data_IF_919914429066
#
_entry.id   IF_919914429066
#
_cell.length_a   1.000
_cell.length_b   1.000
_cell.length_c   1.000
_cell.angle_alpha   90.00
_cell.angle_beta   90.00
_cell.angle_gamma   90.00
#
_symmetry.space_group_name_H-M   'P 1'
#
loop_
_entity.id
_entity.type
_entity.pdbx_description
1 polymer ?
#
# COMPACT_ATOMS: atom_id res chain seq x y z
N UNK A 1 5.31 -12.02 23.36
CA UNK A 1 4.53 -13.00 22.64
C UNK A 1 5.50 -13.38 21.55
N UNK A 2 4.78 -14.75 21.06
CA UNK A 2 5.70 -16.08 20.45
C UNK A 2 5.81 -15.18 18.84
N UNK A 3 6.78 -16.10 17.84
CA UNK A 3 6.59 -15.70 16.66
C UNK A 3 5.30 -16.28 16.03
N UNK A 4 4.75 -16.80 16.00
CA UNK A 4 3.09 -17.40 15.71
C UNK A 4 2.65 -16.13 15.76
N UNK A 5 2.65 -15.74 17.18
CA UNK A 5 1.52 -14.50 17.84
C UNK A 5 1.72 -13.50 16.72
N UNK A 6 2.46 -13.18 16.43
CA UNK A 6 3.45 -11.67 15.94
C UNK A 6 3.25 -12.19 14.23
N UNK A 7 3.25 -12.63 13.83
CA UNK A 7 2.42 -13.29 12.32
C UNK A 7 0.88 -13.17 12.43
N UNK A 8 0.20 -13.44 12.89
CA UNK A 8 -1.32 -13.52 12.75
C UNK A 8 -1.74 -12.10 13.34
N UNK A 9 -1.17 -11.64 14.33
CA UNK A 9 -1.35 -9.89 14.66
C UNK A 9 -1.12 -8.74 13.52
N UNK A 10 0.09 -8.87 12.98
CA UNK A 10 0.27 -8.22 11.94
C UNK A 10 -0.39 -8.57 10.74
N UNK A 11 -0.99 -9.44 10.21
CA UNK A 11 -1.60 -9.96 9.10
C UNK A 11 -2.75 -9.19 9.31
N UNK A 12 -3.46 -9.72 10.51
CA UNK A 12 -5.09 -9.17 10.80
C UNK A 12 -5.09 -7.26 11.10
N UNK A 13 -3.79 -7.12 11.86
CA UNK A 13 -4.39 -5.58 11.59
C UNK A 13 -3.81 -4.84 10.70
N UNK A 14 -2.83 -5.31 9.47
CA UNK A 14 -2.80 -4.58 8.53
C UNK A 14 -4.04 -4.77 7.59
N UNK A 15 -4.72 -6.08 7.20
CA UNK A 15 -5.62 -5.75 6.30
C UNK A 15 -6.88 -5.12 7.43
N UNK A 16 -6.88 -4.93 8.53
CA UNK A 16 -8.23 -4.48 9.35
C UNK A 16 -8.33 -3.17 8.55
N UNK A 17 -6.59 -2.35 8.53
CA UNK A 17 -6.65 -0.98 8.28
C UNK A 17 -6.53 -0.72 7.00
N UNK A 18 -6.60 -1.29 6.16
CA UNK A 18 -6.74 -1.62 4.69
C UNK A 18 -7.97 -1.59 4.53
N UNK A 19 -8.93 -2.88 4.92
CA UNK A 19 -10.32 -2.59 5.11
C UNK A 19 -11.00 -1.36 5.33
N UNK A 20 -10.83 -0.34 6.31
CA UNK A 20 -11.17 0.87 6.83
C UNK A 20 -10.66 1.81 5.42
N UNK A 21 -9.68 1.90 5.26
CA UNK A 21 -9.07 2.74 4.23
C UNK A 21 -9.71 2.86 2.69
N UNK A 22 -10.54 1.62 2.48
CA UNK A 22 -11.55 1.63 1.29
C UNK A 22 -12.81 2.29 1.17
N UNK A 23 -12.85 2.64 2.77
CA UNK A 23 -14.17 3.32 3.31
C UNK A 23 -14.15 4.90 2.76
N UNK A 24 -12.93 5.18 2.99
CA UNK A 24 -12.72 6.78 3.11
C UNK A 24 -12.21 7.27 1.35
N UNK A 25 -11.89 8.31 1.69
CA UNK A 25 -11.71 9.32 0.23
C UNK A 25 -9.90 9.05 0.38
N UNK A 26 -9.82 8.81 -1.23
CA UNK A 26 -7.92 8.48 -1.33
C UNK A 26 -7.56 9.87 -1.14
N UNK A 27 -7.97 10.91 -2.36
CA UNK A 27 -7.10 12.05 -2.67
C UNK A 27 -8.36 13.33 -3.57
N UNK A 28 -7.95 14.67 -3.15
CA UNK A 28 -8.82 15.40 -4.10
C UNK A 28 -7.46 15.94 -5.10
N UNK A 29 -8.43 16.15 -6.52
CA UNK A 29 -7.81 16.70 -7.48
C UNK A 29 -8.45 17.43 -8.31
N UNK A 30 -7.55 18.55 -8.62
CA UNK A 30 -8.07 19.09 -9.84
C UNK A 30 -8.19 19.35 -11.10
N UNK A 31 -8.99 19.01 -11.63
CA UNK A 31 -8.57 18.10 -13.16
C UNK A 31 -9.66 19.73 -13.93
N UNK A 32 -9.29 20.28 -14.89
CA UNK A 32 -9.81 21.67 -15.95
C UNK A 32 -10.58 22.08 -14.64
N UNK A 33 -10.10 22.57 -13.96
CA UNK A 33 -10.45 23.90 -12.72
C UNK A 33 -11.63 23.19 -12.20
N UNK A 34 -12.16 21.72 -12.50
CA UNK A 34 -12.93 20.85 -11.50
C UNK A 34 -12.51 20.56 -10.42
N UNK A 35 -12.97 20.34 -9.40
CA UNK A 35 -12.47 19.62 -7.60
C UNK A 35 -13.13 18.64 -8.25
N UNK A 36 -12.51 17.76 -7.80
CA UNK A 36 -13.17 16.17 -7.76
C UNK A 36 -12.21 15.51 -6.75
N UNK A 37 -12.97 14.75 -5.75
CA UNK A 37 -12.97 13.62 -5.00
C UNK A 37 -12.82 12.50 -5.06
N UNK A 38 -11.78 11.60 -5.02
CA UNK A 38 -11.93 10.20 -5.72
C UNK A 38 -11.69 9.17 -4.56
N UNK A 39 -12.44 8.05 -4.31
CA UNK A 39 -12.81 7.33 -3.20
C UNK A 39 -11.03 6.13 -3.28
N UNK A 40 -10.84 5.86 -2.38
CA UNK A 40 -10.05 5.00 -1.98
C UNK A 40 -10.46 3.63 -2.96
N UNK A 41 -11.45 3.31 -3.11
CA UNK A 41 -12.41 1.83 -3.43
C UNK A 41 -12.12 2.15 -4.75
N UNK A 42 -12.94 3.09 -5.37
CA UNK A 42 -12.53 3.56 -6.59
C UNK A 42 -11.06 3.76 -7.21
N UNK A 43 -9.97 3.99 -6.73
CA UNK A 43 -8.47 3.84 -6.55
C UNK A 43 -7.78 2.39 -6.60
N UNK A 44 -8.41 2.02 -6.05
CA UNK A 44 -8.35 0.37 -6.17
C UNK A 44 -8.52 -0.43 -7.15
N UNK A 45 -9.62 -0.12 -7.52
CA UNK A 45 -9.99 -0.77 -8.98
C UNK A 45 -9.63 -0.44 -10.39
N UNK A 46 -9.44 1.14 -10.08
CA UNK A 46 -9.03 1.95 -11.42
C UNK A 46 -7.46 1.40 -11.87
N UNK A 47 -6.80 1.86 -10.64
CA UNK A 47 -5.18 1.61 -10.60
C UNK A 47 -4.65 -0.01 -11.03
N UNK A 48 -5.92 -1.09 -11.05
CA UNK A 48 -5.76 -2.66 -11.87
C UNK A 48 -5.61 -2.18 -13.41
N UNK A 49 -5.88 -1.39 -13.84
CA UNK A 49 -5.88 -1.27 -15.28
C UNK A 49 -6.01 0.24 -15.84
N UNK A 50 -4.65 0.78 -14.86
CA UNK A 50 -4.47 1.92 -14.78
C UNK A 50 -3.65 2.56 -16.49
N UNK A 51 -2.88 1.19 -16.52
CA UNK A 51 -2.14 1.32 -17.88
C UNK A 51 -3.05 1.43 -19.24
N UNK A 52 -4.09 0.72 -19.08
CA UNK A 52 -5.05 0.80 -20.27
C UNK A 52 -5.49 2.03 -20.62
N UNK A 53 -5.29 3.34 -19.62
CA UNK A 53 -5.41 4.33 -19.58
C UNK A 53 -4.08 5.68 -20.07
N UNK A 54 -2.98 4.98 -20.33
CA UNK A 54 -1.82 5.49 -20.24
C UNK A 54 -1.14 5.90 -18.99
N UNK A 55 -2.01 5.37 -17.74
CA UNK A 55 -1.45 5.75 -16.55
C UNK A 55 -0.46 4.87 -15.74
N UNK A 56 0.38 4.75 -16.79
CA UNK A 56 1.65 3.62 -16.06
C UNK A 56 2.68 3.74 -15.21
N UNK A 57 2.67 5.17 -14.52
CA UNK A 57 3.31 5.50 -13.15
C UNK A 57 2.51 5.31 -12.42
N UNK A 58 0.96 5.78 -12.11
CA UNK A 58 -0.25 5.07 -11.71
C UNK A 58 -0.40 4.07 -11.27
N UNK A 59 0.15 2.78 -11.93
CA UNK A 59 -0.05 1.53 -12.24
C UNK A 59 1.23 0.68 -11.36
N UNK A 60 2.41 1.61 -11.48
CA UNK A 60 3.43 1.26 -10.52
C UNK A 60 3.26 1.56 -9.30
N UNK A 61 2.96 2.63 -8.91
CA UNK A 61 2.69 3.00 -7.56
C UNK A 61 1.51 1.90 -6.90
N UNK A 62 0.27 1.25 -8.05
CA UNK A 62 -0.74 0.67 -7.49
C UNK A 62 0.11 -0.89 -7.15
N UNK A 63 1.33 -0.95 -7.55
CA UNK A 63 1.93 -2.59 -7.53
C UNK A 63 2.39 -2.39 -6.28
N UNK A 64 2.25 -1.69 -5.44
CA UNK A 64 2.04 -2.04 -3.76
C UNK A 64 1.44 -2.91 -3.24
N UNK A 65 -0.40 -3.12 -4.24
CA UNK A 65 -1.33 -3.92 -3.09
C UNK A 65 -1.30 -5.35 -3.90
N UNK A 66 -0.29 -5.63 -5.11
CA UNK A 66 -0.35 -7.15 -4.85
C UNK A 66 1.33 -7.51 -4.21
N UNK A 67 1.95 -6.61 -4.61
CA UNK A 67 3.28 -6.89 -3.46
C UNK A 67 2.89 -6.66 -1.60
N UNK A 68 2.00 -6.26 -1.34
CA UNK A 68 1.87 -6.68 0.10
C UNK A 68 0.95 -7.91 0.18
N UNK A 69 0.42 -8.39 -0.66
CA UNK A 69 -0.21 -9.75 -0.63
C UNK A 69 0.53 -11.03 -1.25
N UNK A 70 1.51 -10.98 -1.68
CA UNK A 70 2.73 -11.01 -1.77
C UNK A 70 3.50 -11.90 -0.50
N UNK A 71 3.65 -10.68 0.13
CA UNK A 71 4.47 -10.59 1.37
C UNK A 71 3.75 -11.09 2.22
N UNK A 72 2.34 -11.08 2.30
CA UNK A 72 1.71 -11.91 3.52
C UNK A 72 1.32 -13.12 2.79
N UNK A 73 1.60 -13.42 1.88
CA UNK A 73 1.76 -15.22 1.41
C UNK A 73 3.29 -15.59 1.81
N UNK A 74 3.90 -14.99 1.60
CA UNK A 74 5.34 -15.60 1.94
C UNK A 74 5.67 -15.72 3.80
N UNK A 75 5.39 -14.11 4.11
CA UNK A 75 5.04 -14.35 5.25
C UNK A 75 4.56 -15.53 6.16
N UNK A 76 3.40 -15.88 6.03
CA UNK A 76 2.15 -17.37 5.99
C UNK A 76 3.07 -18.40 5.61
N UNK A 77 4.06 -18.51 4.29
CA UNK A 77 5.47 -19.94 4.39
C UNK A 77 6.25 -19.46 5.21
N UNK A 78 6.48 -18.34 6.01
CA UNK A 78 7.98 -18.47 6.66
C UNK A 78 8.56 -18.09 5.77
N UNK A 79 9.24 -17.59 4.79
CA UNK A 79 9.71 -16.89 3.56
C UNK A 79 10.14 -15.66 4.19
N UNK A 80 11.92 -15.64 4.33
CA UNK A 80 12.02 -14.38 4.67
C UNK A 80 12.25 -13.11 3.61
N UNK A 81 11.80 -13.80 1.84
CA UNK A 81 11.75 -13.18 1.24
C UNK A 81 10.49 -12.32 1.02
N UNK A 82 9.68 -12.09 2.30
CA UNK A 82 8.52 -11.10 2.49
C UNK A 82 9.13 -9.78 3.12
N UNK A 83 10.33 -9.83 3.86
CA UNK A 83 10.79 -8.94 4.50
C UNK A 83 11.03 -8.01 3.06
N UNK A 84 12.00 -8.38 2.11
CA UNK A 84 12.25 -7.63 0.85
C UNK A 84 10.45 -6.83 0.00
N UNK A 85 9.61 -8.06 -0.33
CA UNK A 85 8.65 -7.43 -0.71
C UNK A 85 7.37 -6.43 -0.28
N UNK A 86 7.71 -6.24 1.26
CA UNK A 86 7.22 -5.75 1.99
C UNK A 86 7.66 -3.70 2.10
N UNK A 87 9.22 -4.24 1.60
CA UNK A 87 9.40 -2.73 1.75
C UNK A 87 9.52 -2.69 0.22
N UNK A 88 9.91 -2.95 -0.36
CA UNK A 88 9.21 -2.44 -1.78
C UNK A 88 7.88 -1.89 -1.72
N UNK A 89 6.90 -2.85 -1.59
CA UNK A 89 5.55 -2.01 -1.16
C UNK A 89 5.46 -0.89 -0.85
N UNK A 90 6.27 -0.84 0.65
CA UNK A 90 6.64 0.37 1.38
C UNK A 90 6.71 1.83 0.83
N UNK A 91 7.82 1.31 -0.20
CA UNK A 91 8.68 2.44 -1.27
C UNK A 91 7.92 2.98 -1.97
N UNK A 92 6.97 2.00 -2.19
CA UNK A 92 5.94 2.84 -3.56
C UNK A 92 4.93 3.64 -2.77
N UNK A 93 4.03 2.66 -1.58
CA UNK A 93 3.19 3.62 -1.38
C UNK A 93 3.71 4.96 -0.29
N UNK A 94 4.92 5.28 -0.05
CA UNK A 94 5.98 6.16 1.04
C UNK A 94 5.72 7.37 -0.94
N UNK A 95 6.52 6.65 -2.15
CA UNK A 95 6.86 7.59 -2.89
C UNK A 95 5.69 8.50 -3.51
N UNK A 96 4.70 7.75 -3.41
CA UNK A 96 3.00 8.67 -4.07
C UNK A 96 2.98 10.24 -3.47
N UNK A 97 3.09 9.64 -1.66
CA UNK A 97 3.13 11.57 -1.03
C UNK A 97 4.23 12.21 -1.65
N UNK A 98 5.04 12.41 -2.42
CA UNK A 98 5.50 13.52 -3.10
C UNK A 98 5.31 13.71 -4.74
N UNK A 99 4.16 12.93 -4.85
CA UNK A 99 3.79 13.36 -6.05
C UNK A 99 2.63 14.82 -6.25
N UNK A 100 2.42 15.81 -7.22
CA UNK A 100 1.74 17.13 -7.03
C UNK A 100 0.96 16.80 -8.04
N UNK A 101 0.71 15.75 -9.39
CA UNK A 101 -0.06 15.70 -9.92
C UNK A 101 -0.20 13.83 -10.24
N UNK A 102 -1.50 13.08 -11.35
CA UNK A 102 -1.61 12.29 -11.68
C UNK A 102 -2.38 12.28 -13.14
N UNK A 103 -2.07 11.42 -13.64
CA UNK A 103 -2.76 11.31 -15.24
C UNK A 103 -4.53 11.45 -14.96
N UNK A 104 -4.93 12.76 -15.69
CA UNK A 104 -6.94 13.01 -15.20
C UNK A 104 -7.36 12.48 -16.46
N UNK A 105 -6.81 11.75 -17.56
CA UNK A 105 -7.77 11.66 -18.60
C UNK A 105 -6.57 11.28 -19.79
N UNK A 106 -7.30 10.24 -20.31
CA UNK A 106 -6.33 8.93 -21.54
C UNK A 106 -5.28 9.78 -22.50
N UNK A 107 -6.17 10.96 -22.70
CA UNK A 107 -5.63 12.28 -23.48
C UNK A 107 -3.64 12.22 -23.35
N UNK A 108 -3.31 12.22 -21.84
CA UNK A 108 -2.21 12.85 -21.43
C UNK A 108 -2.08 13.69 -20.55
N UNK A 109 -3.41 14.29 -19.90
CA UNK A 109 -3.72 15.50 -19.17
C UNK A 109 -3.66 15.19 -17.98
N UNK A 110 -3.20 16.12 -17.22
CA UNK A 110 -2.62 15.99 -15.76
C UNK A 110 -3.62 16.31 -14.54
N UNK A 111 -4.12 15.65 -13.96
CA UNK A 111 -4.94 16.25 -12.65
C UNK A 111 -3.66 16.73 -11.98
N UNK A 112 -3.94 17.82 -11.06
CA UNK A 112 -2.93 18.23 -9.53
C UNK A 112 -3.61 17.63 -8.49
N UNK A 113 -2.64 17.22 -7.96
CA UNK A 113 -3.02 16.95 -6.29
C UNK A 113 -2.92 18.02 -5.44
N UNK A 114 -4.45 18.15 -4.94
CA UNK A 114 -5.16 19.13 -4.32
C UNK A 114 -4.70 18.75 -2.81
N UNK A 115 -4.99 17.99 -2.44
CA UNK A 115 -4.79 17.11 -0.93
C UNK A 115 -4.97 15.60 -1.14
N UNK A 116 -3.78 14.93 0.04
CA UNK A 116 -4.18 13.63 0.45
C UNK A 116 -5.13 13.21 1.70
N UNK A 117 -5.99 12.38 1.05
CA UNK A 117 -6.96 12.24 2.24
C UNK A 117 -6.88 10.95 3.30
N UNK A 118 -7.38 10.99 4.41
CA UNK A 118 -7.78 10.04 5.18
C UNK A 118 -7.67 8.67 4.87
N UNK A 119 -8.24 8.19 3.87
CA UNK A 119 -8.02 6.76 2.84
C UNK A 119 -6.42 6.68 2.56
N UNK A 120 -5.95 7.56 1.68
CA UNK A 120 -4.42 7.28 1.26
C UNK A 120 -3.24 7.14 2.52
N UNK A 121 -3.55 7.65 3.37
CA UNK A 121 -3.16 8.02 4.78
C UNK A 121 -3.15 6.18 6.09
N UNK A 122 -4.73 6.05 5.79
CA UNK A 122 -4.67 4.66 6.53
C UNK A 122 -4.46 3.51 5.40
N UNK A 123 -4.26 3.46 4.21
CA UNK A 123 -3.55 2.92 2.93
C UNK A 123 -2.14 2.55 3.30
N UNK A 124 -1.50 3.53 3.28
CA UNK A 124 -0.17 3.68 3.77
C UNK A 124 0.25 2.99 5.30
N UNK A 125 -0.39 3.46 6.28
CA UNK A 125 -0.51 2.88 7.31
C UNK A 125 -0.65 1.49 7.59
N UNK A 126 -1.31 0.57 6.49
CA UNK A 126 -1.67 -1.10 6.60
C UNK A 126 -0.43 -1.49 6.25
N UNK A 127 0.26 -0.98 4.88
CA UNK A 127 1.57 -1.60 4.57
C UNK A 127 2.77 -1.00 5.77
N UNK A 128 2.81 0.10 5.87
CA UNK A 128 3.89 0.21 6.57
C UNK A 128 3.74 -0.63 8.19
N UNK A 129 2.65 -0.99 8.90
CA UNK A 129 1.97 -2.04 9.90
C UNK A 129 2.57 -3.54 9.51
N UNK A 130 2.44 -3.73 8.38
CA UNK A 130 2.24 -5.33 7.72
C UNK A 130 3.97 -5.23 7.55
N UNK A 131 4.75 -4.41 7.35
CA UNK A 131 6.58 -3.95 7.29
C UNK A 131 7.11 -4.23 8.44
N UNK A 132 6.68 -3.04 9.45
CA UNK A 132 7.45 -3.17 10.57
C UNK A 132 6.95 -4.73 11.72
N UNK A 133 5.93 -5.16 11.33
CA UNK A 133 5.44 -6.34 11.68
C UNK A 133 6.51 -7.50 11.16
N UNK A 134 6.82 -7.83 9.63
CA UNK A 134 7.24 -8.74 9.45
C UNK A 134 8.53 -8.59 9.89
N UNK A 135 9.28 -7.52 9.80
CA UNK A 135 10.70 -7.17 10.77
C UNK A 135 10.58 -7.67 11.75
N UNK A 136 9.40 -7.32 13.07
CA UNK A 136 9.92 -7.74 14.04
C UNK A 136 9.90 -9.35 14.12
N UNK A 137 8.91 -9.48 13.11
CA UNK A 137 8.93 -10.99 13.34
C UNK A 137 9.84 -12.13 12.91
N UNK A 138 10.87 -12.07 11.96
CA UNK A 138 11.96 -12.01 11.70
C UNK A 138 13.48 -11.98 12.84
N UNK A 139 13.47 -10.58 13.37
CA UNK A 139 13.94 -10.39 14.38
C UNK A 139 13.75 -11.43 15.79
N UNK A 140 12.80 -11.75 15.61
CA UNK A 140 12.55 -11.99 16.95
C UNK A 140 12.59 -13.76 16.65
N UNK A 141 11.69 -14.21 15.53
CA UNK A 141 12.36 -15.73 15.26
C UNK A 141 13.77 -16.35 15.21
N UNK A 142 14.99 -15.10 14.48
CA UNK A 142 16.18 -15.16 14.57
C UNK A 142 16.93 -15.34 16.44
N UNK A 143 16.44 -14.84 16.89
CA UNK A 143 16.76 -14.55 17.86
C UNK A 143 16.36 -15.81 18.92
N UNK A 144 15.34 -16.35 18.88
CA UNK A 144 15.14 -17.63 19.09
C UNK A 144 15.56 -19.25 18.74
N UNK A 145 16.28 -19.03 17.23
CA UNK A 145 17.08 -19.96 16.65
C UNK A 145 18.77 -19.78 17.59
N UNK A 146 18.90 -18.36 17.64
CA UNK A 146 20.24 -18.81 18.38
C UNK A 146 20.63 -18.97 19.48
N UNK A 147 19.55 -19.08 20.31
CA UNK A 147 19.49 -19.60 21.76
C UNK A 147 18.77 -21.02 21.99
N UNK A 148 19.05 -21.58 20.95
CA UNK A 148 18.67 -23.12 20.91
C UNK A 148 19.29 -23.52 20.84
#
# INVERSE_FOLDING_TARGET
MESKEIKFTTIGLSLLVFAISLTENALVVNYNNEIKTASSLEYLFIGSIAFMGGGLLEEIIWLANPLCLLAIILLIKNNEKAVLWSLIASGLAISFSFWNEILGAESGTMAKIVSLELGYYLWLASILILTIGILIHYKVSLKTTLQA
#
